data_IF_025149786741
#
_entry.id   IF_025149786741
#
_cell.length_a   1.000
_cell.length_b   1.000
_cell.length_c   1.000
_cell.angle_alpha   90.00
_cell.angle_beta   90.00
_cell.angle_gamma   90.00
#
_symmetry.space_group_name_H-M   'P 1'
#
loop_
_entity.id
_entity.type
_entity.pdbx_description
1 polymer ?
#
# COMPACT_ATOMS: atom_id res chain seq x y z
N UNK A 1 -12.85 -22.08 1.28
CA UNK A 1 -11.41 -21.34 1.70
C UNK A 1 -11.96 -19.52 1.64
N UNK A 2 -11.99 -18.65 2.18
CA UNK A 2 -11.87 -17.33 1.89
C UNK A 2 -11.25 -16.78 1.10
N UNK A 3 -11.96 -15.95 -0.02
CA UNK A 3 -11.38 -15.25 -1.13
C UNK A 3 -11.42 -14.02 -0.87
N UNK A 4 -9.75 -13.74 -0.18
CA UNK A 4 -10.50 -12.27 -0.36
C UNK A 4 -9.48 -11.29 -1.85
N UNK A 5 -10.72 -11.07 -2.55
CA UNK A 5 -10.56 -10.21 -3.93
C UNK A 5 -10.61 -8.70 -3.64
N UNK A 6 -10.42 -7.93 -3.08
CA UNK A 6 -10.80 -6.59 -2.14
C UNK A 6 -10.17 -6.37 -0.79
N UNK A 7 -9.49 -5.72 -1.08
CA UNK A 7 -8.57 -5.28 0.51
C UNK A 7 -8.96 -3.62 0.58
N UNK A 8 -9.49 -2.98 1.67
CA UNK A 8 -9.80 -1.56 1.93
C UNK A 8 -8.77 -1.10 3.59
N UNK A 9 -8.01 -0.33 3.31
CA UNK A 9 -7.34 -0.21 4.71
C UNK A 9 -6.88 0.88 4.56
N UNK A 10 -6.00 1.32 5.69
CA UNK A 10 -5.21 2.93 5.99
C UNK A 10 -4.05 2.47 6.61
N UNK A 11 -3.13 3.50 6.47
CA UNK A 11 -1.46 3.53 6.78
C UNK A 11 -1.08 4.47 6.70
N UNK A 12 -0.18 5.01 7.63
CA UNK A 12 0.56 5.80 8.08
C UNK A 12 2.00 5.99 6.75
N UNK A 13 1.88 7.09 6.29
CA UNK A 13 3.21 7.69 5.79
C UNK A 13 4.52 7.21 6.76
N UNK A 14 4.31 7.85 7.84
CA UNK A 14 5.47 7.63 8.84
C UNK A 14 5.52 6.30 9.60
N UNK A 15 4.26 5.62 9.30
CA UNK A 15 4.51 4.15 9.64
C UNK A 15 5.02 3.14 8.63
N UNK A 16 5.41 3.47 7.80
CA UNK A 16 5.89 2.97 6.43
C UNK A 16 7.60 3.39 5.89
N UNK A 17 7.35 4.61 6.06
CA UNK A 17 8.90 5.28 5.65
C UNK A 17 10.08 5.07 6.93
N UNK A 18 9.81 4.77 8.17
CA UNK A 18 10.45 3.79 8.77
C UNK A 18 10.95 2.73 8.81
N UNK A 19 10.66 1.76 8.28
CA UNK A 19 10.94 0.44 8.44
C UNK A 19 12.40 0.35 7.72
N UNK A 20 12.86 -0.17 7.93
CA UNK A 20 14.34 -0.93 7.52
C UNK A 20 14.44 -1.72 6.61
N UNK A 21 13.05 -2.81 6.64
CA UNK A 21 12.46 -3.78 6.26
C UNK A 21 11.96 -3.69 4.85
N UNK A 22 12.19 -3.95 3.70
CA UNK A 22 11.85 -3.63 2.51
C UNK A 22 10.29 -4.80 2.43
N UNK A 23 10.25 -5.19 3.72
CA UNK A 23 8.34 -6.23 3.48
C UNK A 23 7.90 -5.14 3.38
N UNK A 24 6.79 -4.98 1.94
CA UNK A 24 5.73 -4.12 1.96
C UNK A 24 4.65 -4.92 2.63
N UNK A 25 3.42 -4.06 2.62
CA UNK A 25 2.22 -4.83 2.80
C UNK A 25 1.92 -6.09 3.02
N UNK A 26 2.44 -6.91 2.27
CA UNK A 26 2.23 -8.25 2.60
C UNK A 26 1.18 -8.57 1.26
N UNK A 27 1.04 -8.00 0.25
CA UNK A 27 -0.11 -7.88 -0.57
C UNK A 27 0.51 -9.82 -1.37
N UNK A 28 1.19 -9.93 -1.53
CA UNK A 28 2.04 -11.29 -2.21
C UNK A 28 1.29 -12.64 -1.49
N UNK A 29 0.74 -12.33 -0.35
CA UNK A 29 0.54 -13.24 0.66
C UNK A 29 -1.60 -13.54 0.01
N UNK A 30 -1.79 -13.00 -1.33
CA UNK A 30 -3.39 -12.77 -1.24
C UNK A 30 -3.51 -13.51 -2.50
N UNK A 31 -4.01 -14.63 -2.56
CA UNK A 31 -3.89 -15.18 -3.69
C UNK A 31 -4.95 -14.98 -4.80
N UNK A 32 -6.03 -14.28 -4.29
CA UNK A 32 -6.78 -13.68 -5.28
C UNK A 32 -7.13 -12.46 -5.13
N UNK A 33 -6.30 -11.59 -4.68
CA UNK A 33 -6.41 -10.09 -4.76
C UNK A 33 -6.52 -9.22 -6.20
N UNK A 34 -7.53 -8.43 -6.29
CA UNK A 34 -7.70 -7.62 -7.53
C UNK A 34 -7.84 -6.58 -7.64
N UNK A 35 -8.64 -6.13 -6.36
CA UNK A 35 -8.51 -4.60 -5.42
C UNK A 35 -8.38 -3.92 -4.59
N UNK A 36 -7.04 -3.14 -4.88
CA UNK A 36 -6.52 -2.44 -3.24
C UNK A 36 -7.10 -0.83 -3.02
N UNK A 37 -7.71 -0.60 -1.88
CA UNK A 37 -8.14 0.72 -1.75
C UNK A 37 -7.44 1.39 -0.21
N UNK A 38 -6.51 1.91 -0.79
CA UNK A 38 -5.21 2.79 0.27
C UNK A 38 -5.72 3.79 0.63
N UNK A 39 -6.17 4.11 1.78
CA UNK A 39 -5.85 5.34 2.28
C UNK A 39 -4.20 5.66 3.14
N UNK A 40 -3.40 6.78 2.58
CA UNK A 40 -2.52 7.25 3.13
C UNK A 40 -3.05 8.75 4.28
N UNK A 41 -2.24 8.07 5.11
CA UNK A 41 -2.30 8.78 6.18
C UNK A 41 -0.59 10.07 6.23
N UNK A 42 -1.01 11.46 5.48
CA UNK A 42 0.15 12.48 5.53
C UNK A 42 0.59 13.29 6.28
N UNK A 43 -0.58 13.47 7.27
CA UNK A 43 -0.20 14.29 8.62
C UNK A 43 1.54 14.11 8.96
N UNK A 44 2.14 15.35 9.09
CA UNK A 44 3.71 15.11 9.50
C UNK A 44 5.02 14.43 8.53
N UNK A 45 4.44 14.38 7.39
CA UNK A 45 5.34 13.60 6.11
C UNK A 45 6.06 14.64 5.67
N UNK A 46 6.86 14.72 4.79
CA UNK A 46 7.02 15.19 4.27
C UNK A 46 7.24 15.04 2.26
N UNK A 47 7.26 15.59 1.40
CA UNK A 47 6.44 15.38 0.22
C UNK A 47 7.58 14.04 -0.35
N UNK A 48 8.51 13.98 0.06
CA UNK A 48 9.70 13.01 -0.29
C UNK A 48 8.97 11.50 0.19
N UNK A 49 8.55 11.57 1.77
CA UNK A 49 8.18 10.30 1.80
C UNK A 49 7.36 9.60 1.51
N UNK A 50 6.17 10.91 0.87
CA UNK A 50 4.88 10.53 0.13
C UNK A 50 5.47 9.81 -1.18
N UNK A 51 6.04 10.37 -1.59
CA UNK A 51 6.46 9.75 -2.84
C UNK A 51 7.17 8.57 -3.19
N UNK A 52 8.15 8.39 -1.56
CA UNK A 52 8.69 7.15 -1.15
C UNK A 52 7.95 6.16 -1.16
N UNK A 53 6.70 6.01 -0.29
CA UNK A 53 5.66 5.06 -0.20
C UNK A 53 4.65 4.79 -1.07
N UNK A 54 4.24 5.63 -2.22
CA UNK A 54 3.79 5.42 -3.15
C UNK A 54 4.74 4.68 -4.10
N UNK A 55 5.87 5.00 -4.01
CA UNK A 55 6.79 4.02 -4.93
C UNK A 55 6.24 2.74 -4.62
N UNK A 56 7.16 2.61 -3.18
CA UNK A 56 6.92 1.13 -2.49
C UNK A 56 5.41 0.32 -3.00
N UNK A 57 4.32 1.01 -2.94
CA UNK A 57 3.09 0.72 -2.85
C UNK A 57 2.73 0.05 -4.51
N UNK A 58 3.34 0.83 -5.65
CA UNK A 58 3.05 0.76 -6.75
C UNK A 58 3.94 -0.37 -7.01
N UNK A 59 5.07 -0.61 -6.71
CA UNK A 59 6.02 -1.76 -7.27
C UNK A 59 5.58 -3.03 -6.79
N UNK A 60 4.98 -2.60 -5.16
CA UNK A 60 3.93 -3.98 -4.85
C UNK A 60 3.03 -4.63 -5.74
N UNK A 61 2.57 -3.97 -5.78
CA UNK A 61 1.08 -4.37 -6.56
C UNK A 61 1.62 -4.67 -8.47
N UNK A 62 2.80 -3.78 -8.77
CA UNK A 62 3.03 -3.98 -9.93
C UNK A 62 3.68 -6.03 -9.61
N UNK A 63 4.15 -6.21 -8.79
CA UNK A 63 5.09 -7.41 -8.71
C UNK A 63 3.83 -8.66 -8.46
N UNK A 64 2.88 -8.53 -7.87
CA UNK A 64 1.57 -9.01 -7.78
C UNK A 64 1.81 -10.05 -8.34
N UNK A 65 1.16 -11.04 -8.28
CA UNK A 65 1.02 -12.30 -9.88
C UNK A 65 -0.13 -11.80 -10.09
N UNK A 66 -1.64 -11.51 -9.90
CA UNK A 66 -2.54 -10.90 -10.48
C UNK A 66 -2.57 -9.12 -10.62
N UNK A 67 -1.80 -8.86 -10.48
CA UNK A 67 -1.48 -7.26 -10.68
C UNK A 67 -2.75 -6.79 -10.38
N UNK A 68 -3.28 -6.72 -9.09
CA UNK A 68 -4.97 -5.77 -8.44
C UNK A 68 -4.35 -4.24 -8.85
N UNK A 69 -5.73 -3.94 -8.97
CA UNK A 69 -5.73 -2.60 -9.42
C UNK A 69 -5.30 -1.42 -8.09
N UNK A 70 -4.91 -0.13 -7.77
CA UNK A 70 -4.13 0.47 -6.63
C UNK A 70 -4.79 1.89 -6.60
N UNK A 71 -6.04 2.19 -6.22
CA UNK A 71 -6.33 2.76 -5.61
C UNK A 71 -6.07 3.60 -4.23
N UNK A 72 -4.82 5.11 -4.96
CA UNK A 72 -4.17 5.59 -3.64
C UNK A 72 -5.03 6.72 -3.19
N UNK A 73 -5.40 6.89 -1.98
CA UNK A 73 -6.26 8.16 -1.26
C UNK A 73 -5.58 9.10 -0.49
N UNK A 74 -4.96 9.80 -0.94
CA UNK A 74 -4.35 10.70 0.42
C UNK A 74 -4.98 11.52 1.44
N UNK A 75 -5.00 11.52 2.46
CA UNK A 75 -5.72 12.51 3.61
C UNK A 75 -5.22 12.55 5.07
N UNK A 76 -5.25 14.10 5.57
CA UNK A 76 -5.22 14.79 6.34
C UNK A 76 -5.82 14.55 7.62
N UNK A 77 -5.23 13.53 8.93
CA UNK A 77 -6.13 13.79 10.02
C UNK A 77 -5.88 14.82 11.00
#
# INVERSE_FOLDING_TARGET
MPMLAHLKFSVSVLGLGRREDPVGLGLGYLPFLELVILYLQCSDASAVEVVEVEAMLRIEVHVHPNHPTLNLEEYHC
#
